data_IF_339190303593
#
_entry.id   IF_339190303593
#
_cell.length_a   1.000
_cell.length_b   1.000
_cell.length_c   1.000
_cell.angle_alpha   90.00
_cell.angle_beta   90.00
_cell.angle_gamma   90.00
#
_symmetry.space_group_name_H-M   'P 1'
#
loop_
_entity.id
_entity.type
_entity.pdbx_description
1 polymer ?
#
# COMPACT_ATOMS: atom_id res chain seq x y z
N UNK A 1 23.11 25.79 -5.04
CA UNK A 1 21.93 25.13 -5.64
C UNK A 1 22.39 23.90 -6.41
N UNK A 2 23.74 24.15 -7.20
CA UNK A 2 24.15 23.63 -8.49
C UNK A 2 24.62 22.22 -7.58
N UNK A 3 25.17 22.14 -6.37
CA UNK A 3 25.75 20.91 -6.08
C UNK A 3 24.47 19.90 -5.76
N UNK A 4 23.27 20.52 -5.26
CA UNK A 4 22.04 19.52 -4.94
C UNK A 4 21.46 18.86 -6.37
N UNK A 5 21.13 19.51 -7.31
CA UNK A 5 21.07 19.22 -8.76
C UNK A 5 21.82 18.26 -9.20
N UNK A 6 23.26 18.70 -9.37
CA UNK A 6 24.17 17.17 -9.45
C UNK A 6 24.46 16.05 -8.64
N UNK A 7 24.44 16.31 -7.55
CA UNK A 7 24.30 15.47 -6.22
C UNK A 7 22.48 14.36 -6.81
N UNK A 8 21.68 14.57 -6.97
CA UNK A 8 20.86 14.01 -7.72
C UNK A 8 20.52 13.37 -8.93
N UNK A 9 21.30 13.66 -10.07
CA UNK A 9 21.58 13.39 -11.27
C UNK A 9 22.37 12.42 -11.16
N UNK A 10 23.23 12.34 -9.95
CA UNK A 10 24.01 11.03 -9.83
C UNK A 10 23.77 10.10 -8.81
N UNK A 11 22.47 10.22 -8.53
CA UNK A 11 21.37 9.21 -8.10
C UNK A 11 21.11 7.85 -9.28
N UNK A 12 21.26 6.95 -9.28
CA UNK A 12 20.51 6.22 -10.47
C UNK A 12 19.07 6.30 -10.42
N UNK A 13 18.47 6.45 -11.15
CA UNK A 13 17.55 6.72 -11.76
C UNK A 13 16.21 5.73 -11.13
N UNK A 14 16.82 4.75 -11.10
CA UNK A 14 16.01 3.61 -9.99
C UNK A 14 15.48 3.92 -9.13
N UNK A 15 16.74 4.26 -8.25
CA UNK A 15 16.85 4.67 -6.75
C UNK A 15 15.51 5.86 -6.60
N UNK A 16 15.90 6.85 -7.47
CA UNK A 16 14.83 7.91 -7.24
C UNK A 16 13.00 7.52 -7.39
N UNK A 17 12.84 6.65 -8.26
CA UNK A 17 11.54 5.93 -8.31
C UNK A 17 11.22 4.74 -7.87
N UNK A 18 12.07 4.33 -7.53
CA UNK A 18 11.44 3.11 -6.33
C UNK A 18 11.53 3.90 -4.71
N UNK A 19 12.01 4.71 -4.45
CA UNK A 19 11.83 5.37 -3.13
C UNK A 19 10.29 6.46 -2.44
N UNK A 20 9.75 6.80 -4.01
CA UNK A 20 8.46 7.16 -3.93
C UNK A 20 6.91 6.80 -3.82
N UNK A 21 7.76 4.99 -5.00
CA UNK A 21 6.80 3.87 -5.17
C UNK A 21 6.33 3.06 -3.62
N UNK A 22 7.31 2.57 -2.77
CA UNK A 22 7.36 2.52 -1.58
C UNK A 22 6.60 3.24 -0.90
N UNK A 23 6.86 4.59 -0.62
CA UNK A 23 6.45 5.35 0.24
C UNK A 23 4.62 5.40 0.02
N UNK A 24 4.45 5.74 -1.36
CA UNK A 24 3.01 5.05 -1.72
C UNK A 24 2.36 3.71 -1.35
N UNK A 25 3.37 2.47 -1.68
CA UNK A 25 2.65 1.16 -0.85
C UNK A 25 2.67 1.47 0.56
N UNK A 26 3.38 1.76 0.94
CA UNK A 26 3.15 2.18 2.81
C UNK A 26 2.03 2.81 3.39
N UNK A 27 1.83 3.93 2.72
CA UNK A 27 0.73 4.81 2.80
C UNK A 27 -0.61 3.84 2.26
N UNK A 28 -0.88 3.29 1.56
CA UNK A 28 -1.50 2.34 0.89
C UNK A 28 -2.06 0.85 1.30
N UNK A 29 -0.79 0.54 1.98
CA UNK A 29 -1.30 -0.60 3.38
C UNK A 29 -1.94 0.30 4.17
N UNK A 30 -1.55 1.51 4.95
CA UNK A 30 -2.27 1.25 6.05
C UNK A 30 -3.93 2.00 5.58
N UNK A 31 -4.13 2.55 4.18
CA UNK A 31 -5.58 2.48 4.04
C UNK A 31 -6.11 1.35 4.19
N UNK A 32 -5.24 0.32 3.35
CA UNK A 32 -6.25 -1.11 3.25
C UNK A 32 -6.68 -1.43 4.74
N UNK A 33 -5.38 -0.79 5.62
CA UNK A 33 -5.92 -1.78 7.29
C UNK A 33 -7.17 -0.81 7.27
N UNK A 34 -7.37 0.33 7.27
CA UNK A 34 -8.72 0.57 7.42
C UNK A 34 -9.80 0.40 6.91
N UNK A 35 -9.54 0.17 5.40
CA UNK A 35 -10.63 -0.29 4.88
C UNK A 35 -11.19 -1.49 5.67
N UNK A 36 -10.11 -2.90 5.64
CA UNK A 36 -10.28 -3.80 6.20
C UNK A 36 -11.06 -3.99 7.70
N UNK A 37 -10.47 -2.72 8.56
CA UNK A 37 -11.02 -2.75 10.03
C UNK A 37 -12.61 -2.10 9.96
N UNK A 38 -13.30 -1.08 8.81
CA UNK A 38 -14.63 -0.27 8.89
C UNK A 38 -15.50 -1.62 7.87
N UNK A 39 -14.82 -2.54 7.15
CA UNK A 39 -16.17 -4.00 6.52
C UNK A 39 -15.94 -4.68 7.60
N UNK A 40 -15.06 -5.05 8.84
CA UNK A 40 -15.58 -5.79 9.96
C UNK A 40 -16.34 -5.29 10.85
N UNK A 41 -16.61 -3.85 10.64
CA UNK A 41 -17.30 -2.67 12.04
C UNK A 41 -18.38 -2.93 11.29
N UNK A 42 -18.93 -2.70 9.69
CA UNK A 42 -19.79 -2.18 8.95
C UNK A 42 -20.59 -3.85 8.93
N UNK A 43 -20.10 -4.70 9.16
CA UNK A 43 -20.55 -5.97 8.69
C UNK A 43 -21.34 -6.69 10.43
N UNK A 44 -20.98 -5.59 11.55
CA UNK A 44 -21.79 -5.49 12.89
C UNK A 44 -22.72 -5.03 13.20
N UNK A 45 -22.76 -3.73 12.35
CA UNK A 45 -23.57 -2.64 12.88
C UNK A 45 -24.79 -2.16 11.77
N UNK A 46 -24.26 -2.70 10.67
CA UNK A 46 -25.34 -2.37 9.65
C UNK A 46 -26.16 -3.87 9.26
N UNK A 47 -27.83 -4.06 9.61
CA UNK A 47 -28.44 -4.77 8.89
C UNK A 47 -28.32 -5.24 7.86
N UNK A 48 -27.59 -4.49 6.87
CA UNK A 48 -27.61 -5.54 5.57
C UNK A 48 -26.23 -5.85 5.64
N UNK A 49 -26.70 -7.36 5.18
CA UNK A 49 -25.94 -8.57 5.00
C UNK A 49 -24.64 -8.24 4.32
N UNK A 50 -23.25 -7.42 5.08
CA UNK A 50 -22.13 -7.33 4.56
C UNK A 50 -21.83 -8.51 4.56
N UNK A 51 -21.60 -9.54 2.65
CA UNK A 51 -21.53 -10.59 2.35
C UNK A 51 -20.06 -10.94 3.54
N UNK A 52 -20.03 -12.78 3.81
CA UNK A 52 -18.82 -13.39 4.03
C UNK A 52 -17.94 -13.30 3.54
N UNK A 53 -18.06 -12.96 1.50
CA UNK A 53 -17.24 -12.38 0.74
C UNK A 53 -16.76 -11.46 0.57
N UNK A 54 -17.30 -10.12 1.14
CA UNK A 54 -16.62 -8.56 0.50
C UNK A 54 -15.53 -9.10 2.06
N UNK A 55 -15.59 -9.61 3.31
CA UNK A 55 -14.92 -9.43 4.18
C UNK A 55 -13.28 -10.46 3.83
N UNK A 56 -13.73 -11.73 3.20
CA UNK A 56 -12.59 -12.51 2.26
C UNK A 56 -11.67 -11.65 1.56
N UNK A 57 -12.67 -11.24 0.32
CA UNK A 57 -12.08 -9.97 -0.66
C UNK A 57 -11.39 -9.05 0.08
N UNK A 58 -11.78 -7.91 0.94
CA UNK A 58 -10.47 -6.90 2.16
C UNK A 58 -9.37 -7.60 2.49
N UNK A 59 -9.55 -8.52 3.00
CA UNK A 59 -8.36 -9.36 3.92
C UNK A 59 -7.77 -9.89 3.04
N UNK A 60 -7.62 -10.21 1.65
CA UNK A 60 -7.03 -10.87 0.39
C UNK A 60 -5.82 -9.57 -0.11
N UNK A 61 -6.84 -8.62 -0.37
CA UNK A 61 -6.46 -7.41 -0.68
C UNK A 61 -5.64 -6.67 0.19
N UNK A 62 -5.77 -6.75 1.65
CA UNK A 62 -5.03 -6.34 2.47
C UNK A 62 -3.45 -6.79 2.35
N UNK A 63 -3.41 -8.59 2.27
CA UNK A 63 -2.51 -9.38 2.49
C UNK A 63 -1.45 -9.19 0.91
N UNK A 64 -2.56 -9.00 -0.44
CA UNK A 64 -1.61 -8.49 -1.41
C UNK A 64 -1.21 -7.68 -1.38
N UNK A 65 -1.60 -5.93 -0.62
CA UNK A 65 -0.44 -5.00 -0.49
C UNK A 65 0.65 -5.44 0.04
N UNK A 66 0.59 -6.02 0.96
CA UNK A 66 1.75 -6.34 1.92
C UNK A 66 2.72 -7.00 1.24
N UNK A 67 2.39 -7.75 0.08
CA UNK A 67 3.10 -8.85 -0.77
C UNK A 67 3.91 -8.13 -1.70
N UNK A 68 2.84 -6.93 -2.31
CA UNK A 68 3.48 -5.86 -3.63
C UNK A 68 4.51 -5.19 -2.79
N UNK A 69 3.91 -4.94 -1.46
CA UNK A 69 5.47 -3.61 -0.97
C UNK A 69 6.31 -4.72 -0.71
N UNK A 70 6.69 -5.71 -0.61
CA UNK A 70 7.80 -6.30 0.08
C UNK A 70 8.49 -6.96 -1.35
N UNK A 71 7.53 -6.95 -2.48
CA UNK A 71 8.19 -7.34 -3.94
C UNK A 71 9.23 -5.84 -4.45
N UNK A 72 8.27 -5.11 -4.50
CA UNK A 72 8.88 -3.76 -4.32
C UNK A 72 9.79 -3.83 -3.88
N UNK A 73 10.31 -3.61 -2.39
CA UNK A 73 11.34 -3.68 -1.63
C UNK A 73 12.09 -4.34 -2.14
N UNK A 74 12.21 -5.82 -2.22
CA UNK A 74 13.64 -6.68 -2.79
C UNK A 74 14.01 -6.64 -4.61
N UNK A 75 12.81 -6.83 -5.44
CA UNK A 75 13.04 -7.03 -6.78
C UNK A 75 12.65 -5.68 -8.07
N UNK A 76 11.89 -4.75 -7.16
CA UNK A 76 12.28 -3.40 -7.97
C UNK A 76 13.23 -2.94 -7.56
#
# INVERSE_FOLDING_TARGET
MDNFLTGLINFSPFLLIKIPILVLLFLYIIYALIILRQTMIMSKIVEVDVTPTLQFITLIHFLASIAIFFWVLFFL
#
